data_IF_227936590267
#
_entry.id   IF_227936590267
#
_cell.length_a   1.000
_cell.length_b   1.000
_cell.length_c   1.000
_cell.angle_alpha   90.00
_cell.angle_beta   90.00
_cell.angle_gamma   90.00
#
_symmetry.space_group_name_H-M   'P 1'
#
loop_
_entity.id
_entity.type
_entity.pdbx_description
1 polymer ?
#
# COMPACT_ATOMS: atom_id res chain seq x y z
N UNK A 1 -22.61 -27.86 -2.60
CA UNK A 1 -20.95 -28.14 -2.31
C UNK A 1 -20.13 -27.24 -2.99
N UNK A 2 -19.73 -26.22 -2.12
CA UNK A 2 -18.57 -25.08 -2.85
C UNK A 2 -17.78 -25.56 -2.72
N UNK A 3 -16.52 -25.29 -3.24
CA UNK A 3 -15.68 -25.71 -3.86
C UNK A 3 -14.39 -25.09 -2.94
N UNK A 4 -13.68 -26.44 -2.00
CA UNK A 4 -12.98 -25.59 -0.91
C UNK A 4 -11.73 -24.62 -1.25
N UNK A 5 -11.82 -23.72 -1.72
CA UNK A 5 -10.04 -23.31 -2.23
C UNK A 5 -8.93 -23.62 -1.12
N UNK A 6 -9.48 -23.97 0.01
CA UNK A 6 -8.28 -24.14 1.06
C UNK A 6 -6.76 -25.24 0.12
N UNK A 7 -7.29 -26.12 -0.81
CA UNK A 7 -6.59 -27.53 -1.06
C UNK A 7 -4.86 -26.75 -1.85
N UNK A 8 -5.37 -25.78 -2.43
CA UNK A 8 -3.70 -25.08 -3.42
C UNK A 8 -2.53 -24.41 -2.46
N UNK A 9 -3.18 -24.74 -0.98
CA UNK A 9 -2.01 -23.90 0.23
C UNK A 9 -1.45 -22.60 -0.06
N UNK A 10 -2.91 -21.32 -0.83
CA UNK A 10 -2.56 -20.25 -1.50
C UNK A 10 -3.12 -19.41 -0.18
N UNK A 11 -2.67 -18.60 0.68
CA UNK A 11 -3.30 -17.94 1.34
C UNK A 11 -4.64 -17.09 0.72
N UNK A 12 -5.66 -17.09 0.81
CA UNK A 12 -6.96 -16.24 0.55
C UNK A 12 -6.72 -14.68 1.00
N UNK A 13 -5.70 -14.32 1.33
CA UNK A 13 -5.38 -13.09 1.39
C UNK A 13 -3.95 -12.81 1.30
N UNK A 14 -3.88 -12.47 0.06
CA UNK A 14 -2.05 -12.17 -0.01
C UNK A 14 -1.48 -11.32 -0.14
N UNK A 15 -1.90 -10.14 1.37
CA UNK A 15 -2.10 -8.77 1.33
C UNK A 15 -0.86 -8.58 2.91
N UNK A 16 0.56 -9.60 2.51
CA UNK A 16 1.38 -9.18 4.09
C UNK A 16 1.77 -8.08 3.55
N UNK A 17 2.69 -7.42 5.07
CA UNK A 17 3.42 -5.80 4.63
C UNK A 17 4.33 -5.85 3.84
N UNK A 18 4.70 -5.52 2.89
CA UNK A 18 5.73 -5.20 1.92
C UNK A 18 6.47 -4.94 2.31
N UNK A 19 7.94 -6.26 2.02
CA UNK A 19 9.31 -6.16 2.72
C UNK A 19 9.77 -6.12 1.57
N UNK A 20 10.42 -4.75 1.77
CA UNK A 20 11.79 -4.27 0.51
C UNK A 20 12.44 -3.71 0.77
N UNK A 21 13.30 -3.06 -0.33
CA UNK A 21 14.52 -2.20 0.32
C UNK A 21 14.06 -1.14 0.34
N UNK A 22 15.06 0.15 0.99
CA UNK A 22 14.49 1.52 1.77
C UNK A 22 14.46 2.25 0.31
N UNK A 23 13.12 2.72 -0.30
CA UNK A 23 12.88 3.32 -1.25
C UNK A 23 13.53 4.71 -1.11
N UNK A 24 14.30 4.89 -2.36
CA UNK A 24 15.02 5.98 -3.03
C UNK A 24 13.81 6.55 -4.01
N UNK A 25 14.29 8.22 -4.55
CA UNK A 25 13.78 8.58 -5.31
C UNK A 25 13.65 8.10 -6.55
N UNK A 26 14.38 7.21 -7.27
CA UNK A 26 15.17 6.31 -8.52
C UNK A 26 14.38 4.96 -8.24
N UNK A 27 14.26 4.50 -7.13
CA UNK A 27 13.65 2.68 -6.70
C UNK A 27 13.33 3.23 -5.51
N UNK A 28 11.83 3.61 -5.44
CA UNK A 28 10.81 3.86 -4.49
C UNK A 28 10.25 2.76 -4.34
N UNK A 29 9.84 2.39 -2.87
CA UNK A 29 8.86 1.58 -2.43
C UNK A 29 7.80 1.29 -2.26
N UNK A 30 7.57 0.25 -3.39
CA UNK A 30 6.52 -0.18 -4.04
C UNK A 30 5.54 -1.05 -3.27
N UNK A 31 4.00 -0.22 -2.83
CA UNK A 31 3.22 -0.58 -2.26
C UNK A 31 1.69 -1.22 -3.22
N UNK A 32 1.75 -2.40 -2.60
CA UNK A 32 0.35 -2.91 -3.35
C UNK A 32 -0.55 -3.00 -2.92
N UNK A 33 -1.80 -1.98 -3.33
CA UNK A 33 -3.30 -2.04 -3.32
C UNK A 33 -4.25 -2.87 -4.31
N UNK A 34 -5.73 -2.70 -3.66
CA UNK A 34 -6.76 -3.40 -4.53
C UNK A 34 -7.60 -1.85 -4.65
N UNK A 35 -7.06 -0.99 -3.87
CA UNK A 35 -7.87 0.39 -3.81
C UNK A 35 -6.73 1.76 -4.43
N UNK A 36 -7.37 2.84 -5.14
CA UNK A 36 -6.68 3.45 -5.36
C UNK A 36 -5.68 4.45 -4.08
N UNK A 37 -6.22 4.32 -3.01
CA UNK A 37 -5.49 4.38 -1.41
C UNK A 37 -5.41 3.46 -0.50
N UNK A 38 -4.32 3.39 0.50
CA UNK A 38 -3.67 2.75 1.17
C UNK A 38 -3.07 3.39 2.27
N UNK A 39 -3.56 3.00 3.51
CA UNK A 39 -2.76 3.47 4.77
C UNK A 39 -1.72 2.56 4.57
N UNK A 40 -0.46 3.69 4.96
CA UNK A 40 1.03 2.93 4.90
C UNK A 40 1.91 3.41 6.21
N UNK A 41 2.45 2.67 7.18
CA UNK A 41 3.55 2.98 8.07
C UNK A 41 4.48 2.94 8.05
N UNK A 42 5.72 3.66 7.95
CA UNK A 42 6.99 3.87 8.07
C UNK A 42 7.54 3.92 9.18
N UNK A 43 8.35 2.37 9.63
CA UNK A 43 9.01 2.86 10.91
C UNK A 43 10.34 2.82 10.60
N UNK A 44 10.91 3.41 9.42
CA UNK A 44 12.17 3.60 9.48
C UNK A 44 12.99 2.56 8.95
N UNK A 45 14.28 3.43 8.36
CA UNK A 45 15.50 2.29 7.59
C UNK A 45 16.60 2.06 8.98
N UNK A 46 17.57 1.45 7.92
CA UNK A 46 18.90 1.22 8.49
C UNK A 46 19.42 2.06 8.65
N UNK A 47 19.48 3.22 10.35
CA UNK A 47 20.87 3.84 10.82
C UNK A 47 19.98 4.71 11.22
N UNK A 48 18.23 4.98 10.75
CA UNK A 48 17.30 6.28 11.01
C UNK A 48 16.12 5.03 11.25
N UNK A 49 15.88 4.66 12.63
CA UNK A 49 14.87 4.57 13.09
C UNK A 49 14.11 5.05 13.67
N UNK A 50 13.26 5.36 13.72
CA UNK A 50 12.30 6.33 14.38
C UNK A 50 10.43 5.50 14.45
N UNK A 51 9.91 6.56 15.13
CA UNK A 51 8.25 5.78 15.23
C UNK A 51 7.75 6.05 14.29
N UNK A 52 6.93 4.85 14.16
CA UNK A 52 6.01 4.65 12.80
C UNK A 52 5.06 5.77 12.52
N UNK A 53 5.73 6.38 11.39
CA UNK A 53 4.84 7.57 10.62
C UNK A 53 3.60 6.59 9.16
N UNK A 54 2.77 7.29 10.01
CA UNK A 54 1.20 6.45 9.52
C UNK A 54 1.22 7.67 8.52
N UNK A 55 0.74 7.06 7.17
CA UNK A 55 -0.07 8.14 6.13
C UNK A 55 -0.73 7.69 5.22
N UNK A 56 -1.83 8.16 4.30
CA UNK A 56 -2.15 7.68 3.45
C UNK A 56 -1.63 7.88 2.35
N UNK A 57 -1.79 6.44 1.33
CA UNK A 57 -0.82 6.69 0.14
C UNK A 57 -1.59 6.61 -0.86
N UNK A 58 -1.49 7.34 -1.92
CA UNK A 58 -2.70 7.32 -3.13
C UNK A 58 -1.90 7.19 -4.61
N UNK A 59 -2.47 6.85 -5.34
CA UNK A 59 -2.25 6.11 -6.63
C UNK A 59 -1.90 7.33 -7.08
N UNK A 60 -0.52 7.05 -7.68
CA UNK A 60 0.00 8.51 -9.22
C UNK A 60 0.92 9.78 -8.50
N UNK A 61 0.66 9.85 -6.67
CA UNK A 61 1.21 10.52 -5.86
C UNK A 61 2.73 10.00 -4.98
N UNK A 62 3.65 9.94 -5.31
CA UNK A 62 4.59 9.47 -4.58
C UNK A 62 4.68 10.08 -3.57
N UNK A 63 5.07 9.47 -1.94
CA UNK A 63 4.98 10.53 -0.56
C UNK A 63 6.45 9.54 0.08
N UNK A 64 6.58 10.82 0.35
CA UNK A 64 8.30 10.59 0.77
C UNK A 64 8.32 11.24 2.40
N UNK A 65 8.75 9.93 3.06
CA UNK A 65 8.23 9.96 4.37
C UNK A 65 9.76 11.26 5.09
N UNK A 66 8.53 11.78 5.60
CA UNK A 66 9.43 13.10 6.82
C UNK A 66 10.43 12.67 7.35
N UNK A 67 10.93 12.09 8.15
CA UNK A 67 11.94 11.61 9.15
C UNK A 67 13.00 10.75 8.25
N UNK A 68 13.02 9.50 7.77
CA UNK A 68 13.71 9.02 7.30
C UNK A 68 14.07 9.03 5.68
N UNK A 69 13.17 9.99 4.87
CA UNK A 69 13.30 10.53 3.58
C UNK A 69 13.23 9.29 2.64
N UNK A 70 12.15 8.29 3.15
CA UNK A 70 12.04 6.89 2.29
C UNK A 70 10.88 7.21 1.14
N UNK A 71 11.02 7.01 0.07
CA UNK A 71 10.04 7.31 -1.10
C UNK A 71 9.02 5.94 -1.05
N UNK A 72 7.61 6.27 -1.25
CA UNK A 72 6.81 5.22 -1.29
C UNK A 72 5.95 5.78 -2.76
N UNK A 73 5.58 4.40 -3.47
CA UNK A 73 4.41 4.77 -4.36
C UNK A 73 3.39 3.56 -4.39
N UNK A 74 2.07 3.93 -4.70
CA UNK A 74 1.32 2.75 -4.69
C UNK A 74 1.28 2.28 -5.73
N UNK A 75 0.67 0.92 -6.13
CA UNK A 75 0.48 0.07 -7.34
C UNK A 75 -0.59 -0.40 -7.03
N UNK A 76 -1.83 -0.20 -8.05
CA UNK A 76 -2.58 -0.90 -7.72
C UNK A 76 -3.50 -2.14 -8.80
N UNK A 77 -3.26 -3.38 -7.87
CA UNK A 77 -2.87 -4.83 -8.36
C UNK A 77 -4.86 -5.08 -8.61
N UNK A 78 -5.96 -4.15 -8.39
CA UNK A 78 -7.23 -5.11 -8.75
C UNK A 78 -7.78 -3.76 -9.23
N UNK A 79 -9.56 -3.79 -9.40
CA UNK A 79 -9.89 -2.93 -10.15
C UNK A 79 -9.83 -1.48 -9.91
N UNK A 80 -9.11 -1.01 -8.37
CA UNK A 80 -9.19 0.28 -8.22
C UNK A 80 -10.58 0.74 -7.83
N UNK A 81 -10.71 2.05 -7.27
CA UNK A 81 -11.57 2.93 -6.77
C UNK A 81 -11.27 3.11 -5.29
N UNK A 82 -11.87 4.41 -4.74
CA UNK A 82 -11.96 4.48 -3.84
C UNK A 82 -12.79 3.61 -2.54
N UNK A 83 -11.26 3.46 -1.40
CA UNK A 83 -12.10 2.34 -0.40
C UNK A 83 -13.14 2.39 0.35
N UNK A 84 -13.91 3.49 0.34
CA UNK A 84 -14.87 3.86 0.99
C UNK A 84 -16.14 3.15 0.29
N UNK A 85 -15.76 3.12 -0.77
CA UNK A 85 -17.04 2.69 -1.74
C UNK A 85 -17.67 3.58 -2.21
N UNK A 86 -17.83 5.05 -2.01
CA UNK A 86 -18.37 6.48 -2.48
C UNK A 86 -17.67 6.49 -3.49
N UNK A 87 -18.33 6.32 -4.80
CA UNK A 87 -18.28 7.05 -6.18
C UNK A 87 -18.56 8.22 -5.91
N UNK A 88 -18.03 8.96 -6.42
CA UNK A 88 -18.87 10.41 -6.57
C UNK A 88 -20.34 10.10 -7.47
N UNK A 89 -21.36 9.37 -6.76
CA UNK A 89 -22.61 9.21 -7.58
C UNK A 89 -23.50 10.14 -6.78
N UNK A 90 -23.82 11.21 -6.30
CA UNK A 90 -24.75 12.29 -6.05
C UNK A 90 -24.28 13.81 -6.20
N UNK A 91 -24.80 14.48 -7.17
CA UNK A 91 -26.23 14.93 -7.47
C UNK A 91 -26.09 15.26 -9.03
N UNK A 92 -27.51 15.11 -9.42
CA UNK A 92 -27.83 15.62 -10.78
C UNK A 92 -27.30 16.71 -11.35
#
# INVERSE_FOLDING_TARGET
MFPYSGIQGKKRFDMDAPVGPFGTKEAPAVIQSYYDKRIVGCPGGRGDEHDVVWFWLEKGKPHECPVCSQYFVLEVIGKGGPPDGHGDEDDH
#
